data_IF_506901325785
#
_entry.id   IF_506901325785
#
_cell.length_a   1.000
_cell.length_b   1.000
_cell.length_c   1.000
_cell.angle_alpha   90.00
_cell.angle_beta   90.00
_cell.angle_gamma   90.00
#
_symmetry.space_group_name_H-M   'P 1'
#
loop_
_entity.id
_entity.type
_entity.pdbx_description
1 polymer ?
#
# COMPACT_ATOMS: atom_id res chain seq x y z
N UNK A 1 12.55 46.49 7.92
CA UNK A 1 11.46 45.57 8.38
C UNK A 1 10.40 45.02 7.08
N UNK A 2 10.75 45.28 6.25
CA UNK A 2 10.27 44.38 4.74
C UNK A 2 10.74 42.86 4.55
N UNK A 3 12.29 42.95 4.86
CA UNK A 3 12.66 41.57 4.81
C UNK A 3 12.65 40.44 5.58
N UNK A 4 12.59 41.26 7.12
CA UNK A 4 12.20 39.51 8.08
C UNK A 4 10.84 39.17 8.11
N UNK A 5 9.98 40.28 7.71
CA UNK A 5 9.07 39.36 6.98
C UNK A 5 8.32 38.40 6.43
N UNK A 6 9.19 38.85 5.74
CA UNK A 6 9.29 38.12 4.42
C UNK A 6 10.50 36.51 4.51
N UNK A 7 11.72 36.79 5.31
CA UNK A 7 11.73 35.48 5.79
C UNK A 7 11.16 34.84 6.72
N UNK A 8 10.62 35.23 7.71
CA UNK A 8 9.39 34.39 8.87
C UNK A 8 8.06 34.19 8.28
N UNK A 9 7.79 34.40 6.72
CA UNK A 9 6.76 33.90 6.26
C UNK A 9 7.19 32.88 5.44
N UNK A 10 8.66 32.75 4.59
CA UNK A 10 8.74 31.46 4.06
C UNK A 10 9.95 30.55 4.96
N UNK A 11 10.20 31.42 6.32
CA UNK A 11 9.86 29.56 6.90
C UNK A 11 8.90 28.86 7.54
N UNK A 12 8.42 30.36 7.94
CA UNK A 12 6.56 29.16 8.22
C UNK A 12 6.12 28.74 7.32
N UNK A 13 6.24 29.03 5.74
CA UNK A 13 6.07 28.01 4.44
C UNK A 13 6.92 26.89 4.46
N UNK A 14 7.67 26.70 4.83
CA UNK A 14 8.94 25.77 4.90
C UNK A 14 8.69 24.91 5.99
N UNK A 15 8.35 25.55 7.24
CA UNK A 15 8.06 24.83 8.19
C UNK A 15 6.11 23.75 7.99
N UNK A 16 5.52 24.69 7.51
CA UNK A 16 4.47 23.84 6.93
C UNK A 16 4.71 22.64 5.93
N UNK A 17 5.39 22.94 4.86
CA UNK A 17 6.11 21.79 4.38
C UNK A 17 6.13 21.11 4.08
N UNK A 18 7.33 21.34 5.49
CA UNK A 18 8.11 19.83 6.14
C UNK A 18 6.86 19.40 7.25
N UNK A 19 6.31 19.38 7.75
CA UNK A 19 5.12 19.57 8.45
C UNK A 19 4.61 18.02 7.77
N UNK A 20 3.83 18.85 6.09
CA UNK A 20 3.44 17.82 5.50
C UNK A 20 4.22 16.81 4.70
N UNK A 21 5.28 17.01 4.23
CA UNK A 21 6.06 16.16 4.10
C UNK A 21 6.37 14.70 5.10
N UNK A 22 7.03 15.10 6.41
CA UNK A 22 6.86 14.34 7.63
C UNK A 22 5.93 13.98 8.23
N UNK A 23 4.95 13.14 7.61
CA UNK A 23 3.70 12.51 7.51
C UNK A 23 4.31 10.86 8.96
N UNK A 24 3.53 11.06 10.01
CA UNK A 24 4.09 9.97 11.05
C UNK A 24 4.38 8.52 10.34
N UNK A 25 3.68 7.67 9.23
CA UNK A 25 3.85 6.71 8.36
C UNK A 25 5.29 7.01 7.81
N UNK A 26 6.13 7.85 7.34
CA UNK A 26 7.21 8.33 6.83
C UNK A 26 8.05 8.29 7.94
N UNK A 27 7.93 8.77 8.85
CA UNK A 27 9.03 8.74 10.18
C UNK A 27 9.17 7.85 10.51
N UNK A 28 8.28 6.73 10.75
CA UNK A 28 8.02 5.02 11.17
C UNK A 28 8.87 4.93 10.23
N UNK A 29 8.65 4.62 8.88
CA UNK A 29 9.80 3.75 7.59
C UNK A 29 11.19 4.05 8.10
N UNK A 30 10.90 5.76 7.97
CA UNK A 30 12.48 6.40 8.17
C UNK A 30 13.41 5.61 9.58
N UNK A 31 12.50 5.66 10.38
CA UNK A 31 13.20 5.62 11.48
C UNK A 31 13.31 3.94 11.61
N UNK A 32 12.36 2.75 11.19
CA UNK A 32 12.93 1.37 11.42
C UNK A 32 13.36 0.93 10.40
N UNK A 33 13.29 1.69 8.94
CA UNK A 33 14.45 1.30 8.12
C UNK A 33 16.28 1.55 8.78
N UNK A 34 16.29 2.93 9.61
CA UNK A 34 17.73 3.40 9.92
C UNK A 34 18.02 2.47 11.21
N UNK A 35 16.95 1.84 11.86
CA UNK A 35 17.29 0.85 13.08
C UNK A 35 17.82 -0.51 12.45
N UNK A 36 17.19 -1.03 11.64
CA UNK A 36 17.10 -2.03 10.70
C UNK A 36 18.60 -2.27 9.74
N UNK A 37 19.01 -1.04 9.40
CA UNK A 37 20.25 -0.81 8.59
C UNK A 37 21.27 -1.15 9.94
N UNK A 38 21.38 0.06 10.44
CA UNK A 38 22.64 0.01 11.54
C UNK A 38 22.45 -0.79 12.87
N UNK A 39 21.61 -0.80 13.41
CA UNK A 39 21.14 -2.04 14.64
C UNK A 39 20.38 -3.30 14.83
N UNK A 40 21.07 -3.87 13.39
CA UNK A 40 20.34 -5.26 13.16
C UNK A 40 20.96 -6.54 13.84
N UNK A 41 22.48 -6.42 14.43
CA UNK A 41 23.09 -7.26 15.41
C UNK A 41 22.50 -7.07 16.67
N UNK A 42 21.96 -6.03 17.04
CA UNK A 42 21.67 -5.60 18.54
C UNK A 42 20.36 -5.95 18.73
N UNK A 43 19.51 -6.33 17.60
CA UNK A 43 18.08 -6.69 17.74
C UNK A 43 17.84 -8.09 17.32
N UNK A 44 19.27 -8.29 16.29
CA UNK A 44 18.19 -10.07 15.92
C UNK A 44 20.00 -10.92 16.33
N UNK A 45 19.63 -12.27 16.30
CA UNK A 45 18.52 -12.82 16.83
C UNK A 45 17.80 -12.47 17.81
N UNK A 46 16.53 -12.35 18.12
CA UNK A 46 15.83 -11.84 19.50
C UNK A 46 15.78 -12.44 21.16
N UNK A 47 16.63 -13.67 20.62
CA UNK A 47 16.31 -14.70 22.14
C UNK A 47 17.69 -14.23 22.87
N UNK A 48 19.06 -13.88 21.93
CA UNK A 48 20.38 -13.54 22.54
C UNK A 48 20.60 -12.26 22.21
N UNK A 49 20.04 -11.38 21.81
CA UNK A 49 20.16 -9.55 21.82
C UNK A 49 19.63 -9.12 22.62
N UNK A 50 20.47 -7.72 23.13
CA UNK A 50 20.32 -7.37 23.88
C UNK A 50 18.79 -6.13 23.99
N UNK A 51 18.72 -5.97 22.53
CA UNK A 51 17.61 -5.22 22.58
C UNK A 51 16.47 -6.33 21.68
N UNK A 52 16.62 -7.43 21.81
CA UNK A 52 15.78 -8.74 21.16
C UNK A 52 14.27 -8.25 21.83
N UNK A 53 13.72 -7.78 23.02
CA UNK A 53 12.54 -7.22 23.51
C UNK A 53 12.09 -6.56 22.72
N UNK A 54 12.82 -5.33 22.59
CA UNK A 54 12.24 -4.25 21.53
C UNK A 54 11.82 -4.25 20.38
N UNK A 55 12.31 -5.24 19.25
CA UNK A 55 11.91 -5.70 18.19
C UNK A 55 10.66 -7.06 18.92
N UNK A 56 10.99 -7.99 19.48
CA UNK A 56 9.48 -8.78 19.75
C UNK A 56 8.58 -7.63 19.89
N UNK A 57 8.50 -6.76 20.76
CA UNK A 57 7.10 -5.70 21.29
C UNK A 57 6.72 -5.14 19.94
N UNK A 58 7.75 -4.40 19.03
CA UNK A 58 7.71 -3.94 17.63
C UNK A 58 7.04 -4.53 16.66
N UNK A 59 7.47 -6.05 16.49
CA UNK A 59 6.67 -7.14 15.66
C UNK A 59 6.00 -7.24 16.09
N UNK A 60 5.21 -7.34 17.37
CA UNK A 60 3.98 -7.85 17.58
C UNK A 60 2.85 -6.59 17.44
N UNK A 61 3.05 -5.56 17.73
CA UNK A 61 2.54 -4.46 17.43
C UNK A 61 2.33 -4.31 15.89
N UNK A 62 3.07 -4.58 14.80
CA UNK A 62 3.56 -4.81 13.64
C UNK A 62 1.83 -5.65 13.69
N UNK A 63 2.03 -7.29 13.93
CA UNK A 63 0.85 -7.87 13.67
C UNK A 63 -0.47 -7.60 13.96
N UNK A 64 -0.58 -6.69 15.04
CA UNK A 64 -1.88 -5.85 15.50
C UNK A 64 -2.22 -5.08 14.33
N UNK A 65 -1.25 -4.07 13.52
CA UNK A 65 -1.46 -3.07 13.31
C UNK A 65 -2.83 -3.26 11.80
N UNK A 66 -2.99 -4.11 11.32
CA UNK A 66 -3.95 -4.55 10.53
C UNK A 66 -5.60 -4.18 11.17
N UNK A 67 -5.98 -4.90 12.34
CA UNK A 67 -7.08 -5.14 13.13
C UNK A 67 -7.36 -3.26 13.68
N UNK A 68 -5.98 -2.47 13.97
CA UNK A 68 -6.04 -1.44 14.85
C UNK A 68 -5.99 -0.40 13.40
N UNK A 69 -5.85 -0.71 12.46
CA UNK A 69 -6.53 0.27 10.93
C UNK A 69 -8.04 -0.39 10.81
N UNK A 70 -8.48 -1.52 11.18
CA UNK A 70 -10.18 -1.43 10.87
C UNK A 70 -10.87 -0.68 11.79
N UNK A 71 -10.27 -0.83 13.12
CA UNK A 71 -10.92 -0.05 13.91
C UNK A 71 -10.94 1.27 14.33
N UNK A 72 -9.71 1.77 13.44
CA UNK A 72 -9.72 3.24 13.54
C UNK A 72 -10.53 3.70 12.14
N UNK A 73 -10.60 3.21 11.14
CA UNK A 73 -11.91 2.99 10.16
C UNK A 73 -12.73 3.27 10.29
N UNK A 74 -13.44 2.32 10.80
CA UNK A 74 -14.62 2.13 11.76
C UNK A 74 -15.01 3.55 12.21
N UNK A 75 -14.40 4.05 13.27
CA UNK A 75 -14.65 5.07 14.32
C UNK A 75 -14.36 6.46 13.23
N UNK A 76 -13.86 6.37 12.07
CA UNK A 76 -13.49 7.53 11.61
C UNK A 76 -15.40 7.95 10.84
N UNK A 77 -15.89 6.67 10.13
CA UNK A 77 -17.18 6.74 9.87
C UNK A 77 -18.04 6.81 10.93
N UNK A 78 -18.01 6.52 12.00
CA UNK A 78 -19.32 6.97 13.07
C UNK A 78 -18.93 8.56 13.52
N UNK A 79 -18.11 8.87 13.06
CA UNK A 79 -19.01 10.21 13.23
C UNK A 79 -19.50 11.35 12.26
N UNK A 80 -20.35 12.01 12.22
CA UNK A 80 -21.68 12.42 11.77
C UNK A 80 -21.16 12.84 10.22
N UNK A 81 -21.92 12.24 9.55
CA UNK A 81 -21.72 12.65 7.95
C UNK A 81 -21.64 13.94 7.79
N UNK A 82 -21.18 14.76 6.92
CA UNK A 82 -21.12 15.68 6.49
C UNK A 82 -22.19 15.75 5.68
N UNK A 83 -23.49 16.92 5.25
CA UNK A 83 -24.29 17.09 4.27
C UNK A 83 -23.80 16.52 2.77
N UNK A 84 -22.81 16.41 2.46
CA UNK A 84 -22.04 16.30 1.18
C UNK A 84 -21.51 14.83 1.21
N UNK A 85 -22.07 13.98 1.75
CA UNK A 85 -21.04 12.63 1.66
C UNK A 85 -20.91 11.94 -0.04
N UNK A 86 -20.03 10.76 0.07
CA UNK A 86 -20.02 10.39 -1.41
C UNK A 86 -21.25 9.71 -1.35
N UNK A 87 -21.66 9.57 -2.55
CA UNK A 87 -22.60 8.34 -3.22
C UNK A 87 -22.24 7.42 -3.20
N UNK A 88 -22.64 6.24 -2.22
CA UNK A 88 -22.18 5.00 -2.49
C UNK A 88 -21.70 4.34 -3.24
N UNK A 89 -22.95 4.34 -4.47
CA UNK A 89 -22.23 3.71 -5.87
C UNK A 89 -21.34 4.20 -6.77
N UNK A 90 -20.63 5.64 -5.77
CA UNK A 90 -19.39 5.87 -6.52
C UNK A 90 -18.13 5.57 -5.41
N UNK A 91 -18.91 5.45 -4.24
CA UNK A 91 -17.20 4.26 -3.89
C UNK A 91 -17.36 2.98 -3.81
N UNK A 92 -18.85 2.54 -4.21
CA UNK A 92 -18.17 1.10 -4.61
C UNK A 92 -17.74 1.05 -6.02
N UNK A 93 -17.66 2.30 -7.00
CA UNK A 93 -17.34 1.83 -8.20
C UNK A 93 -15.88 2.02 -8.16
N UNK A 94 -15.39 2.87 -7.41
CA UNK A 94 -13.70 3.24 -6.99
C UNK A 94 -13.13 1.37 -6.18
N UNK A 95 -14.17 1.20 -5.58
CA UNK A 95 -13.26 -0.24 -5.38
C UNK A 95 -13.02 -1.50 -6.48
N UNK A 96 -14.57 -0.89 -6.97
CA UNK A 96 -14.82 -2.12 -8.23
C UNK A 96 -13.03 -2.05 -9.74
N UNK A 97 -13.24 -0.78 -9.73
CA UNK A 97 -12.02 -0.04 -10.37
C UNK A 97 -10.73 -0.88 -9.60
N UNK A 98 -10.63 -0.41 -8.25
CA UNK A 98 -9.37 -0.69 -8.21
C UNK A 98 -8.74 -2.14 -7.57
N UNK A 99 -10.13 -3.14 -7.53
CA UNK A 99 -9.95 -3.99 -7.00
C UNK A 99 -9.65 -4.91 -8.20
N UNK A 100 -10.38 -4.62 -9.78
CA UNK A 100 -10.51 -5.34 -10.58
C UNK A 100 -9.55 -4.84 -11.87
N UNK A 101 -9.68 -3.48 -11.93
CA UNK A 101 -9.23 -2.52 -13.46
C UNK A 101 -7.99 -1.98 -12.91
N UNK A 102 -7.34 -2.10 -11.73
CA UNK A 102 -6.05 -2.05 -11.29
C UNK A 102 -5.06 -3.15 -11.52
N UNK A 103 -5.63 -4.77 -11.21
CA UNK A 103 -4.77 -5.87 -11.25
C UNK A 103 -5.12 -6.07 -12.79
N UNK A 104 -5.66 -5.59 -13.57
CA UNK A 104 -5.55 -6.11 -14.92
C UNK A 104 -4.79 -5.10 -15.97
N UNK A 105 -4.30 -4.18 -14.97
CA UNK A 105 -3.70 -3.07 -15.86
C UNK A 105 -1.87 -3.36 -15.58
N UNK A 106 -2.11 -4.17 -14.52
CA UNK A 106 -0.25 -4.69 -13.44
C UNK A 106 -0.67 -5.85 -14.75
N UNK A 107 -0.86 -6.85 -14.74
CA UNK A 107 -1.34 -8.20 -15.96
C UNK A 107 -0.57 -7.93 -16.91
N UNK A 108 -1.04 -6.71 -17.83
CA UNK A 108 -0.46 -6.26 -19.30
C UNK A 108 0.81 -5.38 -18.93
N UNK A 109 0.80 -4.87 -17.78
CA UNK A 109 2.61 -4.64 -17.52
C UNK A 109 2.98 -5.47 -17.68
N UNK A 110 2.87 -6.37 -16.85
CA UNK A 110 3.87 -7.34 -16.29
C UNK A 110 4.14 -8.32 -17.37
N UNK A 111 3.03 -8.62 -18.30
CA UNK A 111 3.47 -9.42 -19.21
C UNK A 111 3.72 -9.29 -20.61
N UNK A 112 3.84 -7.14 -20.71
CA UNK A 112 4.45 -6.75 -21.55
C UNK A 112 6.45 -6.36 -21.23
N UNK A 113 6.56 -6.33 -20.35
CA UNK A 113 7.68 -7.16 -19.61
C UNK A 113 8.11 -8.01 -19.74
N UNK A 114 7.78 -9.07 -19.81
CA UNK A 114 8.32 -10.57 -20.09
C UNK A 114 8.42 -10.46 -21.85
N UNK A 115 7.14 -10.16 -22.29
CA UNK A 115 8.13 -10.21 -23.86
C UNK A 115 8.38 -9.15 -24.42
N UNK A 116 8.25 -8.12 -23.96
CA UNK A 116 9.18 -7.24 -25.22
C UNK A 116 10.45 -6.61 -23.95
N UNK A 117 10.54 -7.44 -22.59
CA UNK A 117 11.62 -6.89 -21.80
C UNK A 117 12.86 -8.39 -21.54
N UNK A 118 12.39 -8.80 -22.56
CA UNK A 118 13.48 -10.41 -21.93
C UNK A 118 14.69 -9.95 -22.61
N UNK A 119 15.12 -9.34 -23.17
CA UNK A 119 16.89 -8.93 -23.99
C UNK A 119 17.65 -8.45 -22.59
N UNK A 120 17.11 -7.83 -21.89
CA UNK A 120 17.93 -7.31 -20.42
C UNK A 120 17.18 -7.64 -19.08
N UNK A 121 16.16 -8.46 -18.90
CA UNK A 121 15.49 -8.03 -17.69
C UNK A 121 15.33 -10.35 -17.13
N UNK A 122 15.82 -10.88 -17.97
CA UNK A 122 15.05 -12.48 -18.07
C UNK A 122 15.85 -13.13 -17.07
N UNK A 123 17.00 -12.93 -15.98
CA UNK A 123 16.89 -13.71 -15.41
C UNK A 123 15.99 -13.45 -13.90
N UNK A 124 15.41 -12.41 -13.57
CA UNK A 124 14.85 -12.24 -12.81
C UNK A 124 12.93 -12.04 -13.19
N UNK A 125 12.76 -12.09 -14.40
CA UNK A 125 11.40 -11.79 -14.74
C UNK A 125 10.18 -13.08 -14.99
N UNK A 126 10.84 -14.57 -14.64
CA UNK A 126 10.63 -15.30 -15.38
C UNK A 126 10.35 -16.15 -13.81
N UNK A 127 10.72 -16.13 -12.89
CA UNK A 127 10.37 -16.92 -11.85
C UNK A 127 8.94 -15.76 -11.11
N UNK A 128 8.36 -17.46 -10.73
CA UNK A 128 6.85 -17.40 -9.86
C UNK A 128 6.82 -16.65 -9.10
N UNK A 129 7.85 -16.37 -8.06
CA UNK A 129 7.53 -15.48 -6.97
C UNK A 129 7.10 -13.94 -7.66
N UNK A 130 7.75 -13.15 -8.76
CA UNK A 130 7.90 -12.22 -9.37
C UNK A 130 6.12 -11.80 -10.02
N UNK A 131 5.37 -12.49 -10.68
CA UNK A 131 3.76 -12.46 -11.18
C UNK A 131 3.54 -12.40 -9.77
N UNK A 132 3.38 -13.45 -8.40
CA UNK A 132 2.75 -13.19 -7.38
C UNK A 132 2.93 -11.69 -6.15
N UNK A 133 4.38 -11.19 -6.29
CA UNK A 133 4.53 -9.90 -5.65
C UNK A 133 3.87 -8.39 -6.87
N UNK A 134 3.53 -9.09 -7.80
CA UNK A 134 3.00 -7.87 -8.88
C UNK A 134 1.65 -7.80 -8.60
N UNK A 135 0.86 -9.09 -8.35
CA UNK A 135 -0.23 -9.31 -8.14
C UNK A 135 -0.86 -8.41 -6.72
N UNK A 136 -0.25 -9.12 -5.93
CA UNK A 136 -0.22 -8.76 -4.61
C UNK A 136 -0.29 -7.44 -4.42
N UNK A 137 0.41 -6.35 -5.11
CA UNK A 137 0.68 -4.96 -4.64
C UNK A 137 -0.40 -4.13 -5.81
N UNK A 138 -0.77 -5.04 -6.49
CA UNK A 138 -1.77 -4.56 -7.96
C UNK A 138 -3.40 -4.68 -7.27
N UNK A 139 -3.72 -5.72 -6.58
CA UNK A 139 -4.91 -6.65 -5.83
C UNK A 139 -5.19 -5.17 -4.83
N UNK A 140 -4.23 -5.38 -3.71
CA UNK A 140 -4.17 -4.72 -2.36
C UNK A 140 -5.12 -3.38 -2.68
N UNK A 141 -5.98 -3.41 -1.38
CA UNK A 141 -6.91 -2.56 -0.95
C UNK A 141 -6.01 -1.11 -0.81
N UNK A 142 -6.51 -0.03 -0.86
CA UNK A 142 -5.65 1.57 -1.07
C UNK A 142 -5.16 1.71 0.44
N UNK A 143 -3.90 2.07 0.61
CA UNK A 143 -3.60 2.70 1.64
C UNK A 143 -4.07 3.13 2.65
N UNK A 144 -4.31 2.91 3.30
CA UNK A 144 -5.07 3.90 5.06
C UNK A 144 -4.31 5.27 5.04
N UNK A 145 -3.12 5.07 5.01
CA UNK A 145 -2.10 6.54 4.79
C UNK A 145 -2.76 7.46 3.75
N UNK A 146 -3.65 7.36 2.86
CA UNK A 146 -3.81 8.45 1.95
C UNK A 146 -4.94 8.87 2.68
N UNK A 147 -5.92 8.76 3.42
CA UNK A 147 -6.54 9.48 4.62
C UNK A 147 -6.18 10.84 5.30
N UNK A 148 -4.80 10.81 5.83
CA UNK A 148 -4.17 11.41 6.80
C UNK A 148 -3.55 12.77 5.79
N UNK A 149 -3.13 11.61 4.32
CA UNK A 149 -2.41 13.06 3.41
C UNK A 149 -3.38 13.82 2.74
N UNK A 150 -4.73 13.24 2.76
CA UNK A 150 -6.37 14.29 2.11
C UNK A 150 -6.05 15.25 3.41
N UNK A 151 -6.19 14.99 4.49
CA UNK A 151 -6.56 15.40 6.00
C UNK A 151 -5.31 16.52 5.71
N UNK A 152 -4.17 16.46 5.43
CA UNK A 152 -3.20 17.37 5.17
C UNK A 152 -2.90 18.73 4.19
N UNK A 153 -3.60 17.81 3.10
CA UNK A 153 -4.02 18.56 2.00
C UNK A 153 -5.04 19.62 2.04
N UNK A 154 -5.91 19.17 3.07
CA UNK A 154 -7.16 20.20 3.65
C UNK A 154 -8.16 19.91 2.81
N UNK A 155 -8.44 18.37 2.25
CA UNK A 155 -9.40 17.75 1.62
C UNK A 155 -9.79 17.02 2.88
N UNK A 156 -11.58 16.45 2.16
CA UNK A 156 -12.46 16.03 3.14
C UNK A 156 -12.11 14.48 3.43
N UNK A 157 -11.36 14.13 4.27
CA UNK A 157 -10.82 13.09 5.42
C UNK A 157 -12.28 11.87 5.30
N UNK A 158 -13.60 12.44 5.87
CA UNK A 158 -14.55 11.81 5.61
C UNK A 158 -14.99 10.82 4.59
N UNK A 159 -15.09 11.66 3.09
CA UNK A 159 -15.31 11.28 2.26
C UNK A 159 -14.30 10.15 1.51
N UNK A 160 -13.02 9.90 1.98
CA UNK A 160 -12.15 9.44 1.62
C UNK A 160 -12.18 7.89 2.22
N UNK A 161 -12.17 8.50 4.07
CA UNK A 161 -12.60 7.04 4.53
C UNK A 161 -13.54 6.22 4.46
N UNK A 162 -14.94 6.85 3.67
CA UNK A 162 -15.96 5.95 3.79
C UNK A 162 -15.46 5.41 2.14
N UNK A 163 -14.78 5.84 1.22
CA UNK A 163 -13.93 5.22 -0.04
C UNK A 163 -13.07 4.01 0.29
N UNK A 164 -12.82 3.88 1.30
CA UNK A 164 -11.85 3.00 1.65
C UNK A 164 -12.31 1.93 2.47
N UNK A 165 -13.41 2.18 3.47
CA UNK A 165 -14.34 1.16 3.86
C UNK A 165 -15.16 0.29 3.02
N UNK A 166 -15.63 1.06 2.05
CA UNK A 166 -16.39 -0.19 1.20
C UNK A 166 -15.17 -1.12 0.05
N UNK A 167 -14.21 -0.35 0.03
CA UNK A 167 -12.64 -1.05 -0.52
C UNK A 167 -12.37 -2.42 0.30
N UNK A 168 -12.42 -2.16 1.74
CA UNK A 168 -12.01 -3.25 2.88
C UNK A 168 -13.29 -4.09 3.49
N UNK A 169 -14.40 -3.93 2.87
CA UNK A 169 -16.16 -4.75 2.93
C UNK A 169 -15.70 -4.90 1.48
N UNK A 170 -15.32 -5.64 0.43
CA UNK A 170 -15.22 -6.18 -0.63
C UNK A 170 -13.87 -6.76 -0.31
N UNK A 171 -13.31 -6.32 -0.15
CA UNK A 171 -11.67 -7.30 0.10
C UNK A 171 -11.66 -8.62 -0.11
N UNK A 172 -12.72 -9.31 1.28
CA UNK A 172 -12.67 -10.46 1.62
C UNK A 172 -12.94 -11.48 0.38
N UNK A 173 -13.86 -11.14 -0.82
CA UNK A 173 -14.76 -11.47 -1.34
C UNK A 173 -13.85 -11.40 -3.11
N UNK A 174 -13.32 -10.14 -3.06
CA UNK A 174 -12.86 -9.76 -4.20
C UNK A 174 -11.19 -9.90 -4.28
N UNK A 175 -10.70 -9.99 -4.00
CA UNK A 175 -9.17 -9.96 -3.74
C UNK A 175 -8.98 -11.65 -3.88
N UNK A 176 -9.74 -12.92 -3.07
CA UNK A 176 -9.28 -14.09 -3.36
C UNK A 176 -9.70 -14.74 -4.73
N UNK A 177 -10.69 -14.05 -5.08
CA UNK A 177 -11.51 -13.92 -6.58
C UNK A 177 -10.52 -13.66 -7.86
N UNK A 178 -9.84 -12.32 -7.56
CA UNK A 178 -8.93 -12.15 -8.68
C UNK A 178 -7.86 -12.71 -8.49
N UNK A 179 -7.12 -13.39 -7.45
CA UNK A 179 -6.16 -14.09 -6.98
C UNK A 179 -6.17 -15.16 -7.75
N UNK A 180 -7.25 -15.55 -7.48
CA UNK A 180 -7.79 -17.59 -8.29
C UNK A 180 -7.74 -17.36 -9.53
N UNK A 181 -8.42 -16.37 -10.26
CA UNK A 181 -8.71 -16.29 -11.82
C UNK A 181 -7.20 -16.03 -12.12
N UNK A 182 -6.75 -14.75 -11.74
CA UNK A 182 -5.42 -14.46 -12.15
C UNK A 182 -3.74 -15.86 -12.39
N UNK A 183 -4.17 -16.45 -11.29
CA UNK A 183 -3.56 -17.73 -10.81
C UNK A 183 -3.81 -18.82 -12.15
N UNK A 184 -4.86 -19.11 -12.34
CA UNK A 184 -5.73 -19.50 -13.19
C UNK A 184 -4.87 -19.59 -14.88
N UNK A 185 -5.17 -18.12 -14.74
CA UNK A 185 -4.91 -17.41 -16.13
C UNK A 185 -3.12 -17.81 -16.44
N UNK A 186 -2.43 -17.59 -15.63
CA UNK A 186 -1.09 -18.14 -15.41
C UNK A 186 -1.09 -19.22 -15.60
N UNK A 187 -1.35 -20.21 -14.96
CA UNK A 187 -0.90 -21.97 -15.08
C UNK A 187 -1.54 -22.13 -16.71
N UNK A 188 -3.03 -21.23 -17.12
CA UNK A 188 -3.26 -21.45 -18.21
C UNK A 188 -2.52 -21.95 -19.38
N UNK A 189 -1.87 -20.02 -19.42
CA UNK A 189 -0.68 -19.29 -20.77
C UNK A 189 0.45 -20.34 -20.27
N UNK A 190 0.74 -21.27 -19.43
CA UNK A 190 2.38 -21.48 -19.18
C UNK A 190 2.26 -23.20 -19.93
N UNK A 191 0.85 -23.64 -19.32
CA UNK A 191 0.64 -25.08 -20.12
C UNK A 191 0.76 -24.88 -21.78
N UNK A 192 0.47 -23.56 -22.49
CA UNK A 192 0.41 -23.71 -23.74
C UNK A 192 2.11 -23.52 -24.48
N UNK A 193 2.90 -22.97 -23.32
CA UNK A 193 4.47 -22.85 -23.91
C UNK A 193 4.86 -23.80 -23.84
N UNK A 194 4.60 -24.54 -22.39
CA UNK A 194 5.37 -26.05 -22.46
C UNK A 194 5.11 -27.41 -23.01
N UNK A 195 3.75 -27.26 -23.71
CA UNK A 195 3.36 -27.75 -24.77
C UNK A 195 3.98 -28.43 -25.89
N UNK A 196 4.49 -26.66 -26.26
CA UNK A 196 5.38 -26.89 -27.90
C UNK A 196 6.55 -27.41 -27.55
N UNK A 197 7.24 -27.66 -26.09
CA UNK A 197 8.76 -27.76 -26.14
C UNK A 197 8.56 -29.38 -26.19
N UNK A 198 7.84 -30.36 -26.07
CA UNK A 198 7.73 -31.70 -25.81
C UNK A 198 6.80 -32.45 -27.17
N UNK A 199 6.95 -31.51 -28.59
CA UNK A 199 6.68 -32.10 -29.96
C UNK A 199 7.96 -32.06 -30.64
#
# INVERSE_FOLDING_TARGET
MSCERRLWAVARRGAKLLRRIFIPSVLGICLGGGVGLFAKTLMLPPETAPLGWLFISASKLGEAAVPINLVLLGAALSRRPEAKGLPVATAVGIALARMVAMPLLGLVVAYGLTTAGARFVQPYVAVDPFWLVCLIVTCTPTANNIVVLCELAGENKHTMSAAIFYQYCAAPILLPGVLTLYVAFICHNRESIHGDMLL
#
